data_IF_655616259003
#
_entry.id   IF_655616259003
#
_cell.length_a   1.000
_cell.length_b   1.000
_cell.length_c   1.000
_cell.angle_alpha   90.00
_cell.angle_beta   90.00
_cell.angle_gamma   90.00
#
_symmetry.space_group_name_H-M   'P 1'
#
loop_
_entity.id
_entity.type
_entity.pdbx_description
1 polymer ?
#
# COMPACT_ATOMS: atom_id res chain seq x y z
N UNK A 1 9.87 8.08 -11.53
CA UNK A 1 9.18 7.40 -11.04
C UNK A 1 9.80 6.21 -10.80
N UNK A 2 9.94 5.15 -10.05
CA UNK A 2 10.72 4.07 -9.76
C UNK A 2 10.55 3.23 -9.13
N UNK A 3 9.81 1.87 -9.36
CA UNK A 3 9.54 1.16 -8.22
C UNK A 3 10.76 -0.16 -7.92
N UNK A 4 11.43 0.29 -6.67
CA UNK A 4 12.30 -0.74 -5.89
C UNK A 4 11.77 -1.42 -5.31
N UNK A 5 12.83 -2.69 -4.90
CA UNK A 5 12.70 -3.93 -4.25
C UNK A 5 12.76 -2.75 -2.24
N UNK A 6 12.12 -3.35 -1.27
CA UNK A 6 11.90 -2.59 -0.13
C UNK A 6 13.77 -3.50 1.05
N UNK A 7 13.72 -2.70 1.20
CA UNK A 7 15.33 -2.47 2.57
C UNK A 7 15.11 -1.95 3.69
N UNK A 8 16.07 -2.71 4.29
CA UNK A 8 16.03 -2.10 5.49
C UNK A 8 15.79 -0.23 6.09
N UNK A 9 16.51 0.39 5.25
CA UNK A 9 16.48 1.75 4.91
C UNK A 9 15.17 2.82 5.09
N UNK A 10 14.17 2.23 3.93
CA UNK A 10 12.99 2.27 3.85
C UNK A 10 11.77 1.92 4.74
N UNK A 11 12.02 0.44 5.98
CA UNK A 11 11.13 0.06 6.82
C UNK A 11 10.36 1.20 7.55
N UNK A 12 11.00 2.68 7.88
CA UNK A 12 10.52 3.47 8.75
C UNK A 12 9.59 4.60 8.14
N UNK A 13 10.17 4.94 6.95
CA UNK A 13 9.38 5.50 5.89
C UNK A 13 7.88 4.64 5.72
N UNK A 14 7.59 3.60 5.68
CA UNK A 14 6.25 2.70 5.86
C UNK A 14 5.76 2.40 6.87
N UNK A 15 6.12 2.90 8.29
CA UNK A 15 5.53 2.84 9.68
C UNK A 15 4.93 4.10 9.25
N UNK A 16 6.26 4.56 9.12
CA UNK A 16 5.64 6.80 9.34
C UNK A 16 4.56 7.01 8.67
N UNK A 17 4.56 6.37 7.17
CA UNK A 17 3.17 6.18 6.64
C UNK A 17 1.76 5.95 6.61
N UNK A 18 2.14 4.15 7.42
CA UNK A 18 0.74 3.37 8.19
C UNK A 18 0.33 4.11 9.32
N UNK A 19 1.41 5.10 10.19
CA UNK A 19 0.57 5.84 11.24
C UNK A 19 0.39 7.26 11.20
N UNK A 20 0.01 7.99 9.85
CA UNK A 20 -0.21 8.90 9.47
C UNK A 20 -1.70 9.19 9.86
N UNK A 21 -1.81 10.37 10.35
CA UNK A 21 -3.48 10.65 10.49
C UNK A 21 -3.50 11.16 8.67
N UNK A 22 -4.86 10.55 8.33
CA UNK A 22 -5.44 10.43 6.77
C UNK A 22 -4.88 9.65 5.80
N UNK A 23 -3.41 9.06 6.58
CA UNK A 23 -3.55 7.61 5.66
C UNK A 23 -4.07 6.45 6.55
N UNK A 24 -3.31 6.48 7.89
CA UNK A 24 -4.23 5.72 8.40
C UNK A 24 -5.37 4.54 8.65
N UNK A 25 -6.70 6.02 8.20
CA UNK A 25 -8.05 5.85 7.94
C UNK A 25 -8.09 5.12 7.05
N UNK A 26 -7.51 5.24 6.31
CA UNK A 26 -7.47 4.13 4.87
C UNK A 26 -7.50 2.86 4.80
N UNK A 27 -7.06 2.28 6.30
CA UNK A 27 -6.56 0.81 6.06
C UNK A 27 -7.31 0.18 6.64
N UNK A 28 -7.82 -1.32 6.61
CA UNK A 28 -8.94 -1.79 7.24
C UNK A 28 -8.25 -2.22 8.90
N UNK A 29 -6.89 -2.47 8.99
CA UNK A 29 -6.23 -2.29 10.46
C UNK A 29 -5.59 -0.77 10.70
N UNK A 30 -6.76 0.15 11.61
CA UNK A 30 -6.13 1.35 12.07
C UNK A 30 -5.08 1.52 13.22
N UNK A 31 -4.79 0.39 13.60
CA UNK A 31 -3.93 0.43 14.99
C UNK A 31 -2.43 1.34 14.63
N UNK A 32 -2.26 2.35 16.15
CA UNK A 32 -0.75 2.78 15.68
C UNK A 32 0.73 1.72 15.79
N UNK A 33 1.51 1.43 14.92
CA UNK A 33 2.40 0.42 14.62
C UNK A 33 3.76 1.05 15.45
N UNK A 34 3.95 0.21 16.61
CA UNK A 34 5.32 0.61 17.06
C UNK A 34 6.64 0.01 16.60
N UNK A 35 7.68 1.10 17.02
CA UNK A 35 8.84 1.23 15.96
C UNK A 35 9.10 -0.76 16.20
N UNK A 36 9.00 -1.54 17.46
CA UNK A 36 9.49 -2.52 17.79
C UNK A 36 8.81 -3.75 16.82
N UNK A 37 7.71 -3.58 16.50
CA UNK A 37 6.68 -4.60 15.98
C UNK A 37 6.82 -4.29 14.79
N UNK A 38 7.26 -3.17 14.36
CA UNK A 38 7.44 -2.93 12.57
C UNK A 38 9.20 -3.89 12.37
N UNK A 39 9.63 -3.74 13.19
CA UNK A 39 11.01 -4.34 12.68
C UNK A 39 11.00 -5.40 12.73
N UNK A 40 10.28 -6.28 14.12
CA UNK A 40 9.69 -7.44 13.89
C UNK A 40 8.98 -8.19 12.64
N UNK A 41 7.67 -7.11 12.25
CA UNK A 41 7.22 -7.35 11.05
C UNK A 41 8.32 -7.41 10.15
N UNK A 42 8.98 -6.45 9.13
CA UNK A 42 10.18 -6.37 8.29
C UNK A 42 10.82 -7.25 8.45
N UNK A 43 11.31 -7.83 9.07
CA UNK A 43 12.04 -8.72 9.87
C UNK A 43 11.83 -10.09 8.67
N UNK A 44 10.49 -10.35 8.83
CA UNK A 44 9.74 -11.54 8.18
C UNK A 44 9.06 -10.84 6.57
N UNK A 45 8.25 -10.22 6.49
CA UNK A 45 7.96 -9.92 5.35
C UNK A 45 8.37 -8.46 4.52
N UNK A 46 9.54 -8.31 4.74
CA UNK A 46 10.38 -6.74 3.97
C UNK A 46 9.92 -7.35 2.23
N UNK A 47 10.34 -9.05 1.87
CA UNK A 47 10.10 -8.93 0.46
C UNK A 47 8.98 -9.22 -0.54
N UNK A 48 7.65 -8.81 0.30
CA UNK A 48 6.71 -8.69 -0.14
C UNK A 48 6.30 -7.38 -0.12
N UNK A 49 7.09 -6.34 0.23
CA UNK A 49 6.61 -4.92 -0.22
C UNK A 49 7.73 -4.35 -1.34
N UNK A 50 7.17 -3.11 -1.71
CA UNK A 50 7.93 -2.38 -2.68
C UNK A 50 8.38 -0.52 -2.65
N UNK A 51 8.75 -0.01 -2.58
CA UNK A 51 8.81 1.40 -2.63
C UNK A 51 9.28 2.14 -3.94
N UNK A 52 8.22 3.25 -3.59
CA UNK A 52 8.23 3.89 -5.06
C UNK A 52 9.22 5.03 -4.97
N UNK A 53 10.05 5.30 -5.21
CA UNK A 53 10.79 6.28 -5.58
C UNK A 53 10.36 7.38 -6.54
N UNK A 54 10.42 8.88 -6.16
CA UNK A 54 10.62 9.96 -7.35
C UNK A 54 11.75 10.91 -7.23
N UNK A 55 12.76 10.60 -7.77
CA UNK A 55 13.87 11.63 -7.86
C UNK A 55 14.71 10.98 -6.30
N UNK A 56 14.61 9.29 -6.15
CA UNK A 56 15.25 8.88 -5.25
C UNK A 56 14.84 8.90 -3.84
N UNK A 57 13.52 9.68 -3.66
CA UNK A 57 12.66 9.88 -2.49
C UNK A 57 11.74 9.34 -2.24
N UNK A 58 11.30 8.45 -1.41
CA UNK A 58 10.69 7.62 -0.94
C UNK A 58 8.86 8.16 -0.83
N UNK A 59 8.07 8.32 -1.92
CA UNK A 59 6.79 8.76 -1.36
C UNK A 59 5.72 7.72 -1.26
N UNK A 60 5.62 6.31 -1.74
CA UNK A 60 4.93 5.67 -1.49
C UNK A 60 5.19 4.06 -1.64
N UNK A 61 4.54 3.50 -0.97
CA UNK A 61 5.25 1.65 -0.62
C UNK A 61 3.80 1.18 -1.50
N UNK A 62 3.77 -0.20 -2.14
CA UNK A 62 3.15 -1.12 -2.17
C UNK A 62 3.52 -2.31 -1.74
N UNK A 63 2.83 -3.10 -1.55
CA UNK A 63 2.79 -4.86 -0.98
C UNK A 63 2.04 -5.67 -1.59
N UNK A 64 2.55 -6.94 -1.39
CA UNK A 64 1.21 -8.07 -1.72
C UNK A 64 1.61 -9.31 -0.84
N UNK A 65 1.03 -9.15 0.11
CA UNK A 65 0.76 -10.26 0.98
C UNK A 65 -0.19 -11.33 0.57
N UNK A 66 0.15 -12.47 0.84
CA UNK A 66 -1.38 -13.75 0.34
C UNK A 66 -2.11 -13.41 -0.59
N UNK A 67 -1.61 -12.45 -1.97
CA UNK A 67 -2.54 -11.97 -2.77
C UNK A 67 -3.12 -10.41 -2.70
N UNK A 68 -3.03 -10.22 -1.08
CA UNK A 68 -3.91 -8.81 -1.08
C UNK A 68 -2.45 -7.61 -1.03
N UNK A 69 -3.48 -6.81 -1.71
CA UNK A 69 -2.63 -5.59 -2.43
C UNK A 69 -2.79 -4.56 -1.02
N UNK A 70 -1.84 -3.83 -0.49
CA UNK A 70 -2.07 -3.11 0.57
C UNK A 70 -0.57 -1.58 -0.52
N UNK A 71 -1.29 -0.50 -0.51
CA UNK A 71 -0.71 0.82 -0.90
C UNK A 71 -1.51 1.96 -0.42
N UNK A 72 -0.24 2.87 -0.06
CA UNK A 72 0.06 4.15 0.28
C UNK A 72 0.77 4.92 0.34
N UNK A 73 0.31 6.19 -0.32
CA UNK A 73 0.77 7.42 -1.14
C UNK A 73 1.26 8.46 0.16
N UNK A 74 2.57 8.62 0.16
CA UNK A 74 2.82 10.28 1.04
C UNK A 74 1.73 11.44 0.66
N UNK A 75 0.93 12.14 1.69
CA UNK A 75 -0.15 13.03 1.62
C UNK A 75 0.51 14.08 0.36
N UNK A 76 1.78 14.53 0.75
CA UNK A 76 2.33 15.46 0.11
C UNK A 76 2.79 15.17 -1.25
N UNK A 77 2.76 13.79 -1.38
CA UNK A 77 2.84 13.35 -3.00
C UNK A 77 1.54 12.40 -3.56
N UNK A 78 -0.04 13.02 -3.34
CA UNK A 78 -0.57 12.17 -3.73
C UNK A 78 -1.15 13.26 -5.11
N UNK A 79 -2.11 12.88 -5.65
CA UNK A 79 -2.51 13.45 -7.18
C UNK A 79 -1.88 13.41 -8.24
N UNK A 80 -0.19 12.62 -7.83
CA UNK A 80 0.51 13.03 -8.94
C UNK A 80 0.79 11.64 -9.98
N UNK A 81 -0.04 10.51 -9.73
CA UNK A 81 -0.36 9.29 -10.06
C UNK A 81 0.58 7.99 -9.83
N UNK A 82 1.04 8.35 -8.77
CA UNK A 82 2.39 7.47 -7.81
C UNK A 82 1.46 6.05 -7.66
N UNK A 83 0.26 6.34 -7.21
CA UNK A 83 -0.36 5.09 -6.66
C UNK A 83 -0.34 3.86 -7.77
N UNK A 84 -0.70 5.05 -8.47
CA UNK A 84 -1.36 4.13 -10.24
C UNK A 84 0.18 3.70 -11.08
N UNK A 85 1.01 4.21 -10.51
CA UNK A 85 2.47 3.59 -11.34
C UNK A 85 2.67 2.27 -10.26
N UNK A 86 2.37 2.92 -8.89
CA UNK A 86 3.24 1.49 -8.41
C UNK A 86 2.14 0.25 -8.83
N UNK A 87 1.01 0.40 -8.65
CA UNK A 87 0.19 -0.63 -8.62
C UNK A 87 -0.16 -1.24 -10.05
N UNK A 88 0.73 -0.84 -11.64
CA UNK A 88 0.74 -1.22 -12.36
C UNK A 88 1.74 -2.07 -12.63
N UNK A 89 3.08 -1.46 -12.03
CA UNK A 89 3.92 -2.04 -12.29
C UNK A 89 3.77 -3.24 -11.15
N UNK A 90 3.68 -3.56 -9.78
CA UNK A 90 3.57 -4.85 -9.20
C UNK A 90 2.17 -5.56 -9.84
N UNK A 91 1.15 -5.41 -10.84
CA UNK A 91 0.31 -6.19 -11.40
C UNK A 91 1.45 -6.81 -12.30
N UNK A 92 2.60 -6.34 -12.74
CA UNK A 92 3.31 -7.06 -13.81
C UNK A 92 4.18 -8.23 -12.94
N UNK A 93 4.23 -8.01 -11.90
CA UNK A 93 4.67 -8.64 -11.19
C UNK A 93 4.01 -10.08 -10.36
N UNK A 94 2.72 -9.55 -10.03
CA UNK A 94 1.69 -10.36 -9.51
C UNK A 94 0.10 -10.29 -9.79
N UNK A 95 0.34 -11.02 -11.33
CA UNK A 95 -1.20 -10.60 -11.82
C UNK A 95 -1.98 -11.22 -10.84
N UNK A 96 -2.09 -12.09 -10.18
CA UNK A 96 -3.09 -12.68 -9.68
C UNK A 96 -3.63 -11.50 -8.25
N UNK A 97 -2.58 -10.91 -7.96
CA UNK A 97 -3.29 -9.97 -6.69
C UNK A 97 -4.35 -9.33 -6.79
N UNK A 98 -5.50 -9.52 -5.56
CA UNK A 98 -6.22 -8.45 -5.42
C UNK A 98 -6.24 -7.95 -4.18
N UNK A 99 -7.68 -6.72 -4.28
CA UNK A 99 -7.45 -5.60 -3.71
C UNK A 99 -8.91 -5.56 -2.37
N UNK A 100 -8.55 -5.46 -1.35
CA UNK A 100 -9.65 -5.54 -0.19
C UNK A 100 -9.99 -3.55 0.00
N UNK A 101 -10.93 -3.17 0.15
CA UNK A 101 -11.57 -1.98 -0.28
C UNK A 101 -12.35 -1.15 0.96
N UNK A 102 -11.95 -0.74 2.00
CA UNK A 102 -13.55 -0.43 2.61
C UNK A 102 -14.18 0.61 1.99
N UNK A 103 -15.98 0.07 2.40
CA UNK A 103 -16.82 0.79 1.15
C UNK A 103 -16.79 2.22 1.20
N UNK A 104 -16.28 3.05 2.67
CA UNK A 104 -16.04 4.00 2.82
C UNK A 104 -14.97 4.92 2.13
N UNK A 105 -14.04 4.17 1.68
CA UNK A 105 -12.93 4.41 1.07
C UNK A 105 -12.50 4.56 -0.71
N UNK A 106 -13.19 5.62 -1.20
CA UNK A 106 -13.84 5.80 -2.73
C UNK A 106 -12.42 6.41 -3.37
N UNK A 107 -11.66 6.89 -2.78
CA UNK A 107 -10.18 7.43 -3.58
C UNK A 107 -9.64 6.03 -3.96
N UNK A 108 -9.56 4.89 -3.11
CA UNK A 108 -8.90 3.52 -3.41
C UNK A 108 -10.08 2.74 -4.72
N UNK A 109 -11.28 2.70 -4.28
CA UNK A 109 -11.65 1.92 -5.25
C UNK A 109 -12.24 2.44 -6.43
N UNK A 110 -11.40 3.90 -6.25
CA UNK A 110 -11.29 4.91 -7.94
C UNK A 110 -10.10 4.22 -8.11
N UNK A 111 -8.95 4.40 -7.57
CA UNK A 111 -7.56 3.63 -8.02
C UNK A 111 -7.30 2.28 -8.71
N UNK A 112 -8.53 1.53 -8.47
CA UNK A 112 -8.06 0.29 -8.37
C UNK A 112 -9.18 0.24 -9.33
N UNK A 113 -10.31 0.97 -9.45
CA UNK A 113 -11.22 0.48 -10.90
C UNK A 113 -10.25 1.52 -12.49
N UNK A 114 -9.67 2.41 -11.85
CA UNK A 114 -9.00 2.80 -13.16
C UNK A 114 -7.86 1.66 -13.50
N UNK A 115 -7.25 1.60 -12.84
CA UNK A 115 -6.16 0.10 -12.92
C UNK A 115 -6.69 -1.05 -13.77
N UNK A 116 -8.05 -0.73 -14.01
CA UNK A 116 -8.68 -2.35 -14.25
C UNK A 116 -9.45 -3.49 -13.49
N UNK A 117 -9.43 -3.22 -12.06
CA UNK A 117 -10.22 -3.60 -10.91
C UNK A 117 -11.53 -3.76 -11.40
N UNK A 118 -11.86 -4.48 -10.71
CA UNK A 118 -13.27 -5.26 -10.95
C UNK A 118 -14.14 -5.56 -9.59
N UNK A 119 -15.38 -4.94 -9.27
CA UNK A 119 -16.03 -5.20 -7.99
C UNK A 119 -16.42 -6.50 -8.08
N UNK A 120 -16.25 -7.97 -7.45
CA UNK A 120 -16.11 -8.85 -7.83
C UNK A 120 -17.57 -9.88 -6.58
N UNK A 121 -17.19 -9.59 -5.46
CA UNK A 121 -17.42 -10.17 -4.08
C UNK A 121 -18.02 -8.90 -3.11
N UNK A 122 -18.67 -9.05 -2.23
CA UNK A 122 -18.65 -8.37 -0.87
C UNK A 122 -18.59 -9.48 -0.11
N UNK A 123 -17.62 -8.82 0.84
CA UNK A 123 -16.98 -9.49 2.04
C UNK A 123 -18.40 -8.81 3.20
N UNK A 124 -18.85 -9.72 4.08
CA UNK A 124 -19.64 -9.60 4.85
C UNK A 124 -19.45 -10.35 6.42
N UNK A 125 -19.34 -9.17 7.30
CA UNK A 125 -18.71 -9.46 8.64
C UNK A 125 -20.06 -9.13 9.69
N UNK A 126 -20.43 -10.08 10.89
CA UNK A 126 -21.35 -10.08 11.83
C UNK A 126 -20.44 -8.57 12.40
N UNK A 127 -21.29 -7.81 13.02
CA UNK A 127 -20.98 -6.70 13.93
C UNK A 127 -21.34 -7.36 15.80
#
# INVERSE_FOLDING_TARGET
>A
MELVENEPKYWEFIRQLRNMDGVREGFIQQKIISKEHHVEYMKKNSTFFYILLDKDVPICYIGNIDNDIRVATHPDHQGKGAATFALNELMKLHPNAVAKVKIENKASLRLFEKCGFKKKYYLLEKE
#
